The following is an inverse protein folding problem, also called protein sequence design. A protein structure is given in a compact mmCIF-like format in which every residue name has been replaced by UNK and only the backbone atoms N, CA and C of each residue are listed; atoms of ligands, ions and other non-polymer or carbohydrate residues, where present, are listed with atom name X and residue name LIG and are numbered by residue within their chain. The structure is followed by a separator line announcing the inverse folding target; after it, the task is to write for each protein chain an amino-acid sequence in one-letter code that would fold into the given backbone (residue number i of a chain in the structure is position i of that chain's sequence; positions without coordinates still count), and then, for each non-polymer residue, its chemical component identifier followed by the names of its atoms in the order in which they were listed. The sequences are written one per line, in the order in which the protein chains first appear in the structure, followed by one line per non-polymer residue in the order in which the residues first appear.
data_IF_830133426230
#
_entry.id   IF_830133426230
#
_cell.length_a   1.000
_cell.length_b   1.000
_cell.length_c   1.000
_cell.angle_alpha   90.00
_cell.angle_beta   90.00
_cell.angle_gamma   90.00
#
_symmetry.space_group_name_H-M   'P 1'
#
loop_
_entity.id
_entity.type
_entity.pdbx_description
1 polymer ?
#
# COMPACT_ATOMS: atom_id res chain seq x y z
N UNK A 1 24.59 69.54 -1.98
CA UNK A 1 25.78 69.45 -2.52
C UNK A 1 27.15 69.41 -1.76
N UNK A 2 27.50 67.37 -2.39
CA UNK A 2 27.04 66.69 -4.14
C UNK A 2 27.24 65.32 -3.57
N UNK A 3 26.41 64.47 -4.05
CA UNK A 3 26.91 63.38 -4.00
C UNK A 3 28.06 62.63 -4.71
N UNK A 4 28.60 61.08 -4.51
CA UNK A 4 28.45 60.31 -5.48
C UNK A 4 29.52 59.24 -4.97
N UNK A 5 29.56 57.87 -4.56
CA UNK A 5 30.25 56.75 -5.22
C UNK A 5 29.66 55.60 -4.96
N UNK A 6 29.21 55.06 -5.38
CA UNK A 6 28.97 53.67 -6.23
C UNK A 6 29.33 52.65 -5.39
N UNK A 7 27.90 51.96 -4.49
CA UNK A 7 29.24 50.47 -4.99
C UNK A 7 27.49 49.28 -4.94
N UNK A 8 27.49 48.51 -6.33
CA UNK A 8 27.05 47.68 -7.00
C UNK A 8 27.04 46.31 -6.15
N UNK A 9 25.69 45.29 -6.64
CA UNK A 9 25.59 43.73 -6.10
C UNK A 9 25.10 43.62 -5.00
N UNK A 10 23.61 42.87 -4.69
CA UNK A 10 23.42 41.78 -5.56
C UNK A 10 21.77 41.64 -5.63
N UNK A 11 21.43 41.42 -6.83
CA UNK A 11 20.10 40.30 -7.29
C UNK A 11 20.11 38.95 -6.69
N UNK A 12 20.27 38.77 -5.35
CA UNK A 12 19.87 37.71 -4.66
C UNK A 12 17.77 37.46 -5.32
N UNK A 13 18.76 36.11 -6.79
CA UNK A 13 17.78 35.53 -7.62
C UNK A 13 17.02 34.40 -6.40
N UNK A 14 16.10 34.69 -5.97
CA UNK A 14 15.49 33.71 -4.90
C UNK A 14 15.26 32.70 -5.26
N UNK A 15 16.14 31.26 -5.10
CA UNK A 15 16.19 30.52 -5.92
C UNK A 15 15.02 29.51 -5.35
N UNK A 16 14.14 29.52 -6.18
CA UNK A 16 12.75 29.08 -6.87
C UNK A 16 13.02 27.48 -7.07
N UNK A 17 13.68 27.00 -5.90
CA UNK A 17 13.88 25.32 -5.23
C UNK A 17 12.80 24.61 -6.19
N UNK A 18 12.82 24.12 -7.42
CA UNK A 18 11.83 23.40 -8.18
C UNK A 18 12.14 21.99 -7.21
N UNK A 19 11.26 22.00 -6.33
CA UNK A 19 11.02 20.57 -5.96
C UNK A 19 10.10 20.04 -7.38
N UNK A 20 10.77 19.80 -8.06
CA UNK A 20 10.36 18.72 -8.84
C UNK A 20 10.73 17.38 -7.95
N UNK A 21 8.73 17.47 -7.38
CA UNK A 21 8.91 16.31 -6.48
C UNK A 21 8.87 14.94 -7.99
N UNK A 22 9.81 14.28 -7.99
CA UNK A 22 10.22 12.97 -8.77
C UNK A 22 9.04 12.12 -8.84
N UNK A 23 8.03 12.41 -9.61
CA UNK A 23 7.08 11.60 -9.58
C UNK A 23 7.16 10.06 -10.09
N UNK A 24 8.26 9.84 -11.03
CA UNK A 24 8.75 8.60 -10.88
C UNK A 24 9.22 7.86 -9.65
N UNK A 25 9.52 8.29 -8.64
CA UNK A 25 9.90 7.37 -7.36
C UNK A 25 8.67 6.82 -6.82
N UNK A 26 7.35 7.58 -7.13
CA UNK A 26 6.25 6.43 -6.23
C UNK A 26 5.43 6.21 -7.28
N UNK A 27 5.89 5.72 -8.64
CA UNK A 27 4.78 4.78 -9.39
C UNK A 27 5.58 3.49 -9.25
N UNK A 28 5.04 2.59 -9.28
CA UNK A 28 4.84 1.21 -9.13
C UNK A 28 4.24 1.02 -10.53
N UNK A 29 5.32 0.11 -11.28
CA UNK A 29 4.90 -0.52 -12.71
C UNK A 29 5.82 -1.74 -12.84
N UNK A 30 6.24 -2.62 -11.97
CA UNK A 30 6.54 -3.96 -11.34
C UNK A 30 7.08 -4.51 -9.95
N UNK A 31 7.10 -5.67 -9.75
CA UNK A 31 7.52 -6.48 -8.68
C UNK A 31 8.94 -5.66 -8.17
N UNK A 32 10.04 -5.54 -8.74
CA UNK A 32 11.27 -4.91 -8.46
C UNK A 32 10.75 -3.86 -7.63
N UNK A 33 9.68 -2.75 -8.36
CA UNK A 33 9.44 -1.40 -7.55
C UNK A 33 9.34 -1.47 -6.12
N UNK A 34 7.93 -2.47 -5.82
CA UNK A 34 7.57 -3.00 -5.13
C UNK A 34 9.01 -3.92 -3.59
N UNK A 35 9.79 -4.35 -4.37
CA UNK A 35 10.97 -5.06 -3.64
C UNK A 35 12.56 -3.97 -3.27
N UNK A 36 12.10 -2.87 -3.62
CA UNK A 36 13.16 -1.77 -3.24
C UNK A 36 12.49 -0.76 -1.86
N UNK A 37 11.32 -1.04 -1.61
CA UNK A 37 9.99 -0.36 -0.78
C UNK A 37 10.58 -0.96 0.96
N UNK A 38 11.24 0.07 1.67
CA UNK A 38 11.45 0.15 3.18
C UNK A 38 10.24 0.18 3.63
N UNK A 39 9.51 -0.94 4.12
CA UNK A 39 8.33 -1.36 5.07
C UNK A 39 8.07 -0.82 6.28
N UNK A 40 9.07 -0.72 6.76
CA UNK A 40 8.95 -0.81 8.11
C UNK A 40 9.62 0.88 8.64
N UNK A 41 9.63 2.25 7.08
CA UNK A 41 9.96 3.37 7.55
C UNK A 41 9.44 3.87 6.98
N UNK A 42 8.23 3.72 6.32
CA UNK A 42 6.65 3.90 5.67
C UNK A 42 5.88 4.67 6.52
N UNK A 43 5.98 6.35 6.20
CA UNK A 43 4.61 6.60 7.00
C UNK A 43 3.44 6.75 6.17
N UNK A 44 2.13 6.75 6.85
CA UNK A 44 0.84 7.14 5.80
C UNK A 44 1.07 8.15 4.68
N UNK A 45 1.99 9.10 5.05
CA UNK A 45 1.84 10.36 3.99
C UNK A 45 2.42 9.74 3.01
N UNK A 46 3.36 8.71 2.94
CA UNK A 46 4.12 8.10 1.75
C UNK A 46 3.07 7.32 1.22
N UNK A 47 2.25 6.44 1.65
CA UNK A 47 1.75 5.91 1.42
C UNK A 47 0.51 6.45 -0.37
N UNK A 48 0.03 7.34 0.81
CA UNK A 48 -0.79 8.46 -0.64
C UNK A 48 -0.08 8.66 -1.49
N UNK A 49 0.99 8.75 -1.54
CA UNK A 49 1.79 9.53 -2.89
C UNK A 49 1.99 8.18 -4.07
N UNK A 50 1.73 7.11 -3.61
CA UNK A 50 1.93 5.48 -4.60
C UNK A 50 0.52 5.41 -5.74
N UNK A 51 1.51 5.75 -7.26
CA UNK A 51 0.54 5.34 -7.59
C UNK A 51 0.81 4.01 -8.61
N UNK A 52 -0.05 2.95 -8.64
CA UNK A 52 0.16 1.77 -9.46
C UNK A 52 -0.21 1.60 -10.56
N UNK A 53 0.16 1.03 -11.63
CA UNK A 53 -0.23 0.87 -13.10
C UNK A 53 -1.45 -0.15 -13.03
N UNK A 54 -1.72 -1.13 -12.01
CA UNK A 54 -2.56 -2.06 -12.10
C UNK A 54 -3.04 -2.62 -10.61
N UNK A 55 -4.13 -2.88 -10.58
CA UNK A 55 -4.80 -3.43 -9.24
C UNK A 55 -3.95 -4.98 -8.73
N UNK A 56 -3.33 -5.40 -9.41
CA UNK A 56 -2.17 -5.99 -9.01
C UNK A 56 -1.51 -6.26 -8.36
N UNK A 57 -0.70 -5.23 -8.96
CA UNK A 57 0.76 -3.97 -7.93
C UNK A 57 -0.15 -3.75 -6.59
N UNK A 58 -0.88 -3.06 -6.66
CA UNK A 58 -1.70 -2.26 -5.55
C UNK A 58 -1.97 -3.34 -4.79
N UNK A 59 -2.50 -4.46 -5.15
CA UNK A 59 -2.82 -5.50 -4.38
C UNK A 59 -0.87 -6.21 -3.27
N UNK A 60 -0.18 -6.55 -4.80
CA UNK A 60 1.02 -6.89 -4.41
C UNK A 60 1.92 -5.70 -3.08
N UNK A 61 1.71 -4.58 -3.59
CA UNK A 61 2.47 -3.46 -2.15
C UNK A 61 1.45 -3.44 -0.75
N UNK A 62 0.18 -3.65 -1.06
CA UNK A 62 -0.42 -4.06 0.73
C UNK A 62 -0.18 -5.57 0.96
N UNK A 63 -0.08 -6.40 0.56
CA UNK A 63 0.33 -7.76 0.92
C UNK A 63 1.75 -7.93 1.08
N UNK A 64 2.51 -7.31 0.60
CA UNK A 64 3.75 -7.01 1.15
C UNK A 64 3.80 -6.43 2.50
N UNK A 65 3.33 -5.03 2.46
CA UNK A 65 3.03 -4.43 3.69
C UNK A 65 2.31 -5.02 4.59
N UNK A 66 1.93 -6.18 4.79
CA UNK A 66 0.70 -7.19 5.68
C UNK A 66 1.80 -7.97 6.25
N UNK A 67 2.10 -8.77 4.99
CA UNK A 67 3.38 -9.80 5.42
C UNK A 67 4.40 -8.96 6.64
N UNK A 68 5.20 -8.23 6.17
CA UNK A 68 5.70 -7.16 6.85
C UNK A 68 4.76 -7.14 8.40
N UNK A 69 4.35 -6.29 8.34
CA UNK A 69 3.07 -6.31 9.45
C UNK A 69 2.77 -7.42 10.16
N UNK A 70 2.63 -8.44 9.79
CA UNK A 70 2.14 -9.87 10.59
C UNK A 70 0.68 -10.36 10.05
N UNK A 71 0.10 -9.57 9.50
CA UNK A 71 -1.29 -10.03 9.05
C UNK A 71 -1.49 -10.36 7.75
N UNK A 72 -2.53 -10.93 6.97
CA UNK A 72 -3.10 -11.56 5.93
C UNK A 72 -4.25 -10.68 5.21
N UNK A 73 -3.80 -10.54 4.00
CA UNK A 73 -5.07 -9.80 2.98
C UNK A 73 -6.35 -10.39 3.03
N UNK A 74 -7.33 -9.99 2.47
CA UNK A 74 -8.71 -10.28 1.49
C UNK A 74 -8.75 -9.05 0.84
N UNK A 75 -9.29 -9.72 -0.45
CA UNK A 75 -10.09 -8.57 -1.33
C UNK A 75 -11.19 -8.86 -1.42
N UNK A 76 -12.05 -7.12 -0.78
CA UNK A 76 -13.21 -6.87 -0.61
C UNK A 76 -13.69 -6.28 -1.85
N UNK A 77 -15.05 -5.41 -1.43
CA UNK A 77 -15.75 -5.31 -2.50
C UNK A 77 -15.40 -4.57 -3.75
N UNK A 78 -15.67 -4.28 -4.69
CA UNK A 78 -15.09 -3.79 -5.39
C UNK A 78 -16.39 -2.68 -6.30
N UNK A 79 -16.22 -1.37 -6.68
CA UNK A 79 -17.11 -0.65 -7.29
C UNK A 79 -16.26 -0.67 -8.97
N UNK A 80 -17.31 -0.88 -9.90
CA UNK A 80 -17.53 -1.25 -11.31
C UNK A 80 -18.39 0.11 -11.84
N UNK A 81 -18.05 0.85 -12.92
CA UNK A 81 -18.55 1.64 -13.34
C UNK A 81 -18.42 1.35 -14.71
N UNK A 82 -19.26 1.32 -16.09
CA UNK A 82 -19.81 0.83 -16.93
C UNK A 82 -18.41 -1.01 -17.74
N UNK A 83 -18.93 -1.41 -16.45
CA UNK A 83 -18.60 -2.82 -16.45
C UNK A 83 -16.65 -2.56 -16.44
N UNK A 84 -16.29 -1.39 -16.28
CA UNK A 84 -15.04 -1.32 -15.81
C UNK A 84 -14.47 -1.29 -14.26
N UNK A 85 -13.56 -1.94 -13.52
CA UNK A 85 -13.56 -1.58 -12.22
C UNK A 85 -13.05 0.13 -12.70
N UNK A 86 -13.46 0.51 -10.83
CA UNK A 86 -13.39 2.24 -10.62
C UNK A 86 -12.38 2.07 -9.26
N UNK A 87 -12.88 1.46 -8.19
CA UNK A 87 -12.42 1.46 -7.27
C UNK A 87 -12.14 -0.49 -6.46
N UNK A 88 -11.14 -0.61 -6.04
CA UNK A 88 -10.81 -1.78 -5.21
C UNK A 88 -10.60 -1.40 -3.27
N UNK A 89 -11.39 -2.10 -2.46
CA UNK A 89 -10.93 -2.20 -1.22
C UNK A 89 -10.06 -3.71 -1.03
N UNK A 90 -9.21 -3.56 0.40
CA UNK A 90 -8.61 -4.47 0.72
C UNK A 90 -8.77 -4.22 2.05
N UNK A 91 -8.70 -5.60 2.69
CA UNK A 91 -8.79 -5.66 4.38
C UNK A 91 -8.24 -6.48 5.13
N UNK A 92 -8.03 -6.25 5.88
CA UNK A 92 -7.21 -7.57 6.86
C UNK A 92 -8.52 -9.12 6.92
N UNK A 93 -7.47 -9.90 6.60
CA UNK A 93 -7.96 -11.13 7.17
C UNK A 93 -7.53 -11.77 8.66
N UNK A 94 -8.65 -12.16 9.12
CA UNK A 94 -8.10 -12.30 10.73
C UNK A 94 -7.51 -13.60 10.60
N UNK A 95 -6.66 -14.13 11.22
CA UNK A 95 -5.72 -15.56 11.53
C UNK A 95 -6.34 -16.30 12.09
N UNK A 96 -7.41 -17.23 12.83
CA UNK A 96 -7.74 -18.30 13.52
C UNK A 96 -6.28 -19.28 13.77
N UNK A 97 -5.94 -18.69 15.24
CA UNK A 97 -5.25 -20.00 15.74
C UNK A 97 -6.14 -21.60 15.68
N UNK A 98 -5.84 -22.22 15.10
CA UNK A 98 -6.81 -23.69 14.89
C UNK A 98 -5.97 -24.47 16.05
N UNK A 99 -6.06 -24.15 17.61
CA UNK A 99 -5.73 -25.26 18.48
C UNK A 99 -7.69 -25.76 18.58
N UNK A 100 -8.35 -27.11 18.18
CA UNK A 100 -9.33 -27.53 18.28
C UNK A 100 -10.20 -27.11 17.39
N UNK A 101 -10.27 -27.83 15.97
CA UNK A 101 -11.82 -27.76 15.88
C UNK A 101 -12.51 -28.84 15.42
N UNK A 102 -13.58 -29.33 15.76
CA UNK A 102 -14.26 -30.59 15.64
C UNK A 102 -15.29 -30.59 14.59
N UNK A 103 -15.90 -29.35 13.92
CA UNK A 103 -16.84 -28.67 13.03
C UNK A 103 -17.86 -28.12 13.24
N UNK A 104 -18.86 -27.50 13.24
CA UNK A 104 -18.44 -25.95 12.34
C UNK A 104 -19.22 -25.05 13.17
N UNK A 105 -18.46 -24.00 13.71
CA UNK A 105 -18.99 -22.64 13.27
C UNK A 105 -18.88 -21.62 12.52
N UNK A 106 -19.36 -21.12 11.80
CA UNK A 106 -18.92 -20.11 10.78
C UNK A 106 -18.37 -18.83 11.57
N UNK A 107 -17.25 -18.39 11.35
CA UNK A 107 -16.36 -17.95 11.86
C UNK A 107 -16.87 -16.60 11.34
N UNK A 108 -17.29 -15.59 12.61
CA UNK A 108 -17.48 -14.17 12.07
C UNK A 108 -15.99 -13.46 11.55
N UNK A 109 -15.91 -13.58 10.07
CA UNK A 109 -14.80 -12.93 9.39
C UNK A 109 -14.64 -11.36 9.68
N UNK A 110 -14.40 -11.22 10.87
CA UNK A 110 -15.02 -9.51 10.89
C UNK A 110 -14.74 -9.17 12.00
N UNK A 111 -13.37 -9.17 13.08
CA UNK A 111 -13.01 -8.76 14.01
C UNK A 111 -13.55 -7.29 13.94
N UNK A 112 -14.26 -6.35 13.87
CA UNK A 112 -13.93 -4.81 13.69
C UNK A 112 -13.08 -4.21 13.17
N UNK A 113 -11.82 -4.84 12.99
CA UNK A 113 -10.61 -4.26 12.65
C UNK A 113 -10.24 -3.25 11.38
N UNK A 114 -10.36 -2.14 11.45
CA UNK A 114 -10.34 -0.67 10.44
C UNK A 114 -9.59 -1.18 9.69
N UNK A 115 -8.75 -1.86 9.80
CA UNK A 115 -7.66 -1.85 9.09
C UNK A 115 -7.92 -2.08 7.55
N UNK A 116 -7.68 -0.82 6.69
CA UNK A 116 -7.76 -1.29 4.85
C UNK A 116 -7.26 -0.81 4.09
N UNK A 117 -7.26 -0.67 2.90
CA UNK A 117 -6.30 -0.16 1.94
C UNK A 117 -7.31 -0.08 0.74
N UNK A 118 -7.99 1.44 0.40
CA UNK A 118 -8.70 1.38 -0.67
C UNK A 118 -7.76 2.24 -1.91
N UNK A 119 -8.17 1.85 -2.88
CA UNK A 119 -7.91 2.20 -4.31
C UNK A 119 -8.18 2.73 -5.55
N UNK A 120 -8.21 3.80 -6.30
CA UNK A 120 -9.33 4.23 -7.38
C UNK A 120 -8.30 4.38 -8.65
N UNK A 121 -8.99 4.26 -9.80
CA UNK A 121 -8.23 4.01 -10.84
C UNK A 121 -8.46 6.12 -10.94
N UNK A 122 -7.48 6.74 -11.09
CA UNK A 122 -6.96 7.92 -11.73
C UNK A 122 -7.14 8.44 -13.25
N UNK A 123 -8.60 8.82 -13.99
CA UNK A 123 -8.29 8.58 -14.88
C UNK A 123 -7.74 9.22 -16.28
N UNK A 124 -6.92 10.01 -15.70
CA UNK A 124 -6.04 11.69 -16.38
C UNK A 124 -4.74 10.63 -16.44
N UNK A 125 -4.04 9.42 -15.44
CA UNK A 125 -2.63 9.05 -15.65
C UNK A 125 -3.11 7.28 -15.91
N UNK A 126 -4.42 7.49 -16.06
CA UNK A 126 -4.41 5.70 -16.09
C UNK A 126 -4.42 4.48 -15.48
N UNK A 127 -3.72 5.28 -13.67
CA UNK A 127 -3.06 4.46 -12.63
C UNK A 127 -4.24 4.67 -11.39
N UNK A 128 -3.98 3.89 -10.84
CA UNK A 128 -4.52 3.43 -9.48
C UNK A 128 -4.06 4.08 -8.26
N UNK A 129 -4.32 4.70 -7.42
CA UNK A 129 -4.06 5.59 -6.48
C UNK A 129 -4.69 5.65 -4.86
N UNK A 130 -4.13 5.92 -4.02
CA UNK A 130 -4.80 5.55 -2.74
C UNK A 130 -5.99 6.15 -2.41
N UNK A 131 -6.91 6.11 -2.33
CA UNK A 131 -8.08 6.73 -1.65
C UNK A 131 -8.02 6.77 0.04
N UNK A 132 -7.79 5.82 0.52
CA UNK A 132 -8.16 5.61 2.20
C UNK A 132 -7.57 4.52 2.84
N UNK A 133 -6.54 5.04 3.26
CA UNK A 133 -5.90 3.74 4.19
C UNK A 133 -5.90 3.89 5.76
N UNK A 134 -5.64 3.05 6.07
CA UNK A 134 -6.04 2.95 7.47
C UNK A 134 -5.46 1.56 8.40
N UNK A 135 -4.14 2.20 9.02
CA UNK A 135 -3.62 0.78 10.27
C UNK A 135 -3.91 1.10 11.54
N UNK A 136 -5.17 0.76 11.49
CA UNK A 136 -5.46 0.76 13.14
C UNK A 136 -5.90 -0.85 13.24
N UNK A 137 -5.25 -1.60 13.77
CA UNK A 137 -5.58 -2.99 14.43
C UNK A 137 -5.82 -2.90 15.84
N UNK A 138 -6.97 -4.03 15.84
CA UNK A 138 -7.52 -4.25 17.20
C UNK A 138 -7.45 -5.65 17.59
N UNK A 139 -6.33 -5.88 17.18
CA UNK A 139 -6.03 -8.01 17.31
C UNK A 139 -4.12 -7.66 17.30
N UNK A 140 -3.33 -8.65 17.76
CA UNK A 140 -2.00 -9.08 17.79
C UNK A 140 -1.79 -9.28 16.15
N UNK A 141 -0.28 -9.00 16.07
CA UNK A 141 0.09 -9.11 14.85
C UNK A 141 0.44 -10.64 14.72
N UNK A 142 0.84 -11.54 13.71
CA UNK A 142 1.80 -12.80 14.19
C UNK A 142 2.86 -13.05 13.55
N UNK A 143 3.99 -13.25 14.53
CA UNK A 143 5.13 -12.95 15.03
C UNK A 143 5.86 -13.55 13.59
N UNK A 144 7.08 -12.67 12.92
CA UNK A 144 7.10 -12.25 11.68
C UNK A 144 7.66 -13.69 10.71
N UNK A 145 8.26 -14.72 11.86
CA UNK A 145 8.96 -15.90 11.18
C UNK A 145 7.55 -17.18 11.08
N UNK A 146 6.23 -16.14 11.24
CA UNK A 146 5.03 -16.90 11.21
C UNK A 146 4.38 -16.51 10.26
N UNK A 147 4.34 -15.34 9.57
CA UNK A 147 3.82 -14.50 8.63
C UNK A 147 3.70 -15.31 6.76
N UNK A 148 4.93 -16.11 6.42
CA UNK A 148 4.93 -16.52 5.27
C UNK A 148 3.77 -18.33 5.43
N UNK A 149 2.91 -17.96 6.74
CA UNK A 149 1.97 -19.39 6.92
C UNK A 149 0.58 -18.91 6.79
N UNK A 150 0.60 -17.36 6.74
CA UNK A 150 -0.31 -16.46 6.63
C UNK A 150 -1.11 -16.70 5.29
N UNK A 151 -2.30 -17.24 4.92
CA UNK A 151 -3.27 -17.77 3.63
C UNK A 151 -2.80 -16.53 2.56
N UNK A 152 -2.69 -15.24 2.27
CA UNK A 152 -2.63 -14.41 1.34
C UNK A 152 -0.69 -14.76 1.11
N UNK A 153 -0.22 -15.09 2.17
CA UNK A 153 1.34 -15.51 1.78
C UNK A 153 2.06 -16.33 1.60
N UNK A 154 1.23 -17.52 1.42
CA UNK A 154 1.37 -19.14 0.50
C UNK A 154 1.36 -19.08 -0.94
N UNK A 155 2.28 -19.08 -0.97
CA UNK A 155 3.04 -19.37 -2.80
C UNK A 155 2.74 -20.78 -2.81
N UNK A 156 1.49 -21.04 -3.50
CA UNK A 156 1.24 -22.67 -3.22
C UNK A 156 2.31 -22.96 -4.86
N UNK A 157 3.25 -23.79 -4.50
CA UNK A 157 4.77 -24.30 -4.85
C UNK A 157 3.52 -25.45 -6.24
N UNK A 158 4.43 -25.99 -6.54
CA UNK A 158 3.88 -26.91 -7.77
C UNK A 158 3.72 -28.17 -6.93
N UNK A 159 4.66 -28.34 -5.80
CA UNK A 159 4.56 -29.74 -5.11
C UNK A 159 3.62 -29.67 -4.02
N UNK A 160 2.56 -28.94 -4.20
CA UNK A 160 1.49 -29.11 -2.92
C UNK A 160 0.57 -29.56 -3.96
N UNK A 161 0.63 -29.44 -5.41
CA UNK A 161 -1.13 -30.03 -6.00
C UNK A 161 -0.41 -31.17 -6.50
N UNK A 162 0.52 -32.14 -6.05
CA UNK A 162 0.34 -33.38 -6.37
C UNK A 162 0.38 -34.36 -4.99
N UNK A 163 -1.00 -34.49 -4.17
CA UNK A 163 -1.11 -35.84 -3.17
C UNK A 163 -2.27 -36.18 -3.50
#
# INVERSE_FOLDING_TARGET
MDENRNNVSDHVDEDATSNAVDMDQYHISSWEDISKIDFSGLSIENIYQFHFVDLGLAFEFYNSYAKMRGFSVRKSRSRKVDGKFREKKYILEKWNKLENRVREPKPETRCGCMSRFHVFLYVITESWVVRDFCDEHNHEFVVPKLARMLRSHKKITDLDISK
#
